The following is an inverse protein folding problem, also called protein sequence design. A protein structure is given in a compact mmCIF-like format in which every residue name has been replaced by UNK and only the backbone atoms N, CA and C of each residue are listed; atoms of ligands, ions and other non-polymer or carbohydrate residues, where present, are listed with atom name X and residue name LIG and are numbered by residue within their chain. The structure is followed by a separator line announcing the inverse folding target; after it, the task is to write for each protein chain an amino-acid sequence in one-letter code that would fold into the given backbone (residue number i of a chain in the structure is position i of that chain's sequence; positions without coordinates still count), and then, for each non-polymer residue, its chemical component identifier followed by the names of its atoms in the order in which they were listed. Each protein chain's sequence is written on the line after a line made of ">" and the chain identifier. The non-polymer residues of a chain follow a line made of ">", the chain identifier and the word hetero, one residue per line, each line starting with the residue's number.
data_IF_324187444251
#
_entry.id   IF_324187444251
#
_cell.length_a   1.000
_cell.length_b   1.000
_cell.length_c   1.000
_cell.angle_alpha   90.00
_cell.angle_beta   90.00
_cell.angle_gamma   90.00
#
_symmetry.space_group_name_H-M   'P 1'
#
loop_
_entity.id
_entity.type
_entity.pdbx_description
1 polymer ?
#
# COMPACT_ATOMS: atom_id res chain seq x y z
N UNK A 1 -7.30 46.55 54.95
CA UNK A 1 -5.81 47.39 54.20
C UNK A 1 -5.15 45.81 54.64
N UNK A 2 -3.84 45.62 54.23
CA UNK A 2 -3.45 45.05 52.44
C UNK A 2 -2.90 44.10 52.57
N UNK A 3 -2.49 43.49 51.65
CA UNK A 3 -1.90 43.84 50.25
C UNK A 3 -1.87 42.47 49.70
N UNK A 4 -1.92 43.12 48.39
CA UNK A 4 -1.54 41.65 47.21
C UNK A 4 -0.08 42.08 46.92
N UNK A 5 0.97 41.34 46.89
CA UNK A 5 1.98 41.23 45.79
C UNK A 5 2.13 39.79 45.23
N UNK A 6 2.30 39.40 44.02
CA UNK A 6 2.57 40.20 42.80
C UNK A 6 2.07 39.41 41.66
N UNK A 7 2.04 39.52 40.47
CA UNK A 7 2.26 39.10 39.04
C UNK A 7 3.78 38.58 38.77
N UNK A 8 3.71 38.04 39.56
CA UNK A 8 5.64 37.65 39.34
C UNK A 8 6.01 36.26 39.81
N UNK A 9 5.51 34.90 39.35
CA UNK A 9 5.65 33.62 39.15
C UNK A 9 4.89 32.94 38.03
N UNK A 10 4.82 33.70 37.02
CA UNK A 10 4.35 32.95 36.01
C UNK A 10 5.25 33.20 34.54
N UNK A 11 5.71 32.46 34.32
CA UNK A 11 6.91 32.58 33.31
C UNK A 11 8.28 32.27 33.48
N UNK A 12 8.30 30.57 33.76
CA UNK A 12 9.76 30.65 33.27
C UNK A 12 9.31 28.66 32.87
N UNK A 13 8.21 28.21 32.46
CA UNK A 13 8.15 26.77 32.00
C UNK A 13 7.73 27.42 30.63
N UNK A 14 8.03 28.27 29.60
CA UNK A 14 7.07 28.40 28.32
C UNK A 14 9.02 28.55 27.92
N UNK A 15 9.32 27.56 27.21
CA UNK A 15 10.35 27.47 26.06
C UNK A 15 10.63 26.28 25.82
N UNK A 16 9.53 25.16 25.12
CA UNK A 16 10.23 23.82 24.85
C UNK A 16 9.23 24.54 23.29
N UNK A 17 10.06 24.74 22.47
CA UNK A 17 9.90 25.20 21.22
C UNK A 17 9.42 23.60 20.25
N UNK A 18 8.40 24.43 19.74
CA UNK A 18 8.08 23.23 18.44
C UNK A 18 9.16 23.27 17.53
N UNK A 19 10.49 22.99 17.85
CA UNK A 19 11.43 22.90 16.92
C UNK A 19 11.11 22.09 16.13
N UNK A 20 10.56 21.83 14.68
CA UNK A 20 10.72 21.22 13.78
C UNK A 20 10.98 19.90 13.71
N UNK A 21 11.01 18.96 14.03
CA UNK A 21 12.31 18.11 14.48
C UNK A 21 12.50 17.48 12.56
N UNK A 22 13.62 18.43 12.43
CA UNK A 22 14.06 18.14 11.12
C UNK A 22 14.83 16.84 11.13
N UNK A 23 14.44 16.08 10.31
CA UNK A 23 14.69 14.42 9.99
C UNK A 23 16.16 14.71 9.55
N UNK A 24 17.04 13.92 9.75
CA UNK A 24 18.56 13.37 9.32
C UNK A 24 18.37 13.84 7.77
N UNK A 25 19.41 14.62 7.14
CA UNK A 25 19.55 14.20 5.52
C UNK A 25 19.56 13.39 5.49
N UNK A 26 19.13 12.82 4.27
CA UNK A 26 19.59 11.37 3.64
C UNK A 26 21.25 11.00 3.52
N UNK A 27 21.73 10.39 3.45
CA UNK A 27 23.02 9.42 3.29
C UNK A 27 23.94 9.07 1.91
N UNK A 28 23.04 10.07 1.28
CA UNK A 28 23.09 9.79 -0.34
C UNK A 28 24.24 10.59 -0.58
N UNK A 29 24.62 11.58 -0.09
CA UNK A 29 25.73 12.70 -0.80
C UNK A 29 26.69 12.76 -1.23
N UNK A 30 27.45 11.69 -0.82
CA UNK A 30 28.95 11.47 -1.40
C UNK A 30 29.06 10.15 -2.00
N UNK A 31 28.39 9.03 -2.13
CA UNK A 31 28.39 7.74 -2.91
C UNK A 31 28.57 8.26 -4.64
N UNK A 32 29.62 7.88 -5.33
CA UNK A 32 29.56 7.94 -7.07
C UNK A 32 28.76 7.10 -7.41
N UNK A 33 28.39 5.85 -6.98
CA UNK A 33 27.75 4.95 -7.40
C UNK A 33 26.11 5.05 -7.83
N UNK A 34 25.86 6.24 -6.71
CA UNK A 34 24.29 6.61 -6.71
C UNK A 34 24.12 8.44 -7.51
N UNK A 35 25.60 8.46 -8.13
CA UNK A 35 25.41 9.37 -8.99
C UNK A 35 24.48 8.64 -10.66
N UNK A 36 23.46 8.89 -11.32
CA UNK A 36 22.46 9.02 -11.88
C UNK A 36 21.30 7.59 -11.24
N UNK A 37 21.23 7.69 -10.27
CA UNK A 37 20.52 6.42 -9.51
C UNK A 37 19.15 7.23 -9.46
N UNK A 38 18.17 6.10 -9.41
CA UNK A 38 16.67 5.90 -9.67
C UNK A 38 15.86 5.27 -9.04
N UNK A 39 14.56 5.60 -8.56
CA UNK A 39 13.78 4.21 -8.09
C UNK A 39 13.00 4.03 -9.43
N UNK A 40 12.68 2.51 -9.02
CA UNK A 40 11.92 1.35 -10.38
C UNK A 40 10.70 1.58 -10.68
N UNK A 41 10.17 1.86 -12.01
CA UNK A 41 8.93 2.16 -12.09
C UNK A 41 8.45 0.70 -12.25
N UNK A 42 7.05 0.14 -11.87
CA UNK A 42 6.85 -1.41 -11.95
C UNK A 42 6.47 -1.44 -13.41
N UNK A 43 6.79 -0.97 -14.50
CA UNK A 43 6.73 -1.52 -15.44
C UNK A 43 7.81 -1.31 -16.61
N UNK A 44 8.86 -1.09 -15.65
CA UNK A 44 10.68 -1.54 -15.57
C UNK A 44 10.87 -3.38 -16.29
N UNK A 45 11.95 -3.65 -16.93
CA UNK A 45 11.93 -4.64 -16.92
C UNK A 45 12.57 -5.47 -15.46
N UNK A 46 11.77 -6.92 -15.44
CA UNK A 46 11.81 -7.20 -14.32
C UNK A 46 12.82 -8.61 -14.16
N UNK A 47 13.44 -8.83 -13.25
CA UNK A 47 14.53 -9.80 -13.04
C UNK A 47 13.67 -11.04 -11.87
N UNK A 48 12.99 -10.64 -11.36
CA UNK A 48 12.30 -11.77 -10.46
C UNK A 48 10.90 -10.97 -9.78
N UNK A 49 9.88 -11.86 -9.47
CA UNK A 49 9.08 -11.04 -8.47
C UNK A 49 9.11 -11.91 -7.35
N UNK A 50 9.00 -11.23 -6.44
CA UNK A 50 8.67 -12.15 -4.73
C UNK A 50 7.57 -12.45 -4.46
N UNK A 51 6.62 -13.20 -4.17
CA UNK A 51 5.42 -13.33 -3.53
C UNK A 51 5.73 -13.81 -2.06
N UNK A 52 4.69 -12.97 -1.43
CA UNK A 52 4.72 -13.64 -0.17
C UNK A 52 3.16 -14.51 0.18
N UNK A 53 4.34 -15.68 1.30
CA UNK A 53 3.21 -16.96 1.55
C UNK A 53 2.76 -16.56 3.22
N UNK A 54 1.46 -17.30 3.49
CA UNK A 54 0.75 -16.94 4.79
C UNK A 54 -0.75 -17.89 4.72
N UNK A 55 -0.85 -18.48 6.00
CA UNK A 55 -1.70 -19.49 6.16
C UNK A 55 -2.98 -18.99 5.18
N UNK A 56 -3.87 -19.28 5.04
CA UNK A 56 -5.75 -18.82 4.68
C UNK A 56 -5.37 -18.16 3.06
N UNK A 57 -4.05 -18.29 2.92
CA UNK A 57 -3.78 -17.48 1.41
C UNK A 57 -2.98 -18.03 0.52
N UNK A 58 -2.99 -19.86 0.90
CA UNK A 58 -2.04 -20.90 -0.35
C UNK A 58 -2.74 -20.93 -1.65
N UNK A 59 -3.99 -21.04 -1.71
CA UNK A 59 -4.84 -21.13 -3.19
C UNK A 59 -4.25 -19.81 -3.92
N UNK A 60 -4.61 -18.40 -3.37
CA UNK A 60 -4.25 -17.41 -4.26
C UNK A 60 -2.87 -17.48 -4.83
N UNK A 61 -1.70 -17.56 -3.78
CA UNK A 61 -0.09 -17.59 -4.04
C UNK A 61 0.22 -18.19 -4.98
N UNK A 62 -0.85 -20.34 -5.50
CA UNK A 62 -0.21 -20.93 -5.82
C UNK A 62 -0.47 -20.76 -7.30
N UNK A 63 -1.94 -20.00 -7.61
CA UNK A 63 -2.85 -19.56 -8.54
C UNK A 63 -1.62 -18.37 -9.28
N UNK A 64 -0.89 -17.43 -8.58
CA UNK A 64 -0.45 -16.28 -8.78
C UNK A 64 0.94 -16.58 -9.08
N UNK A 65 1.77 -17.55 -8.60
CA UNK A 65 2.84 -18.29 -8.82
C UNK A 65 3.00 -18.98 -10.28
N UNK A 66 1.48 -19.67 -10.18
CA UNK A 66 1.60 -20.55 -11.98
C UNK A 66 1.21 -19.61 -13.22
N UNK A 67 0.66 -18.47 -12.96
CA UNK A 67 0.63 -17.12 -13.71
C UNK A 67 1.39 -16.78 -14.34
N UNK A 68 2.34 -16.34 -13.32
CA UNK A 68 3.64 -15.75 -13.14
C UNK A 68 5.00 -16.57 -13.70
N UNK A 69 5.29 -17.76 -13.30
CA UNK A 69 6.11 -18.45 -13.37
C UNK A 69 6.93 -18.83 -15.19
N UNK A 70 5.82 -18.62 -15.42
CA UNK A 70 6.17 -18.98 -17.62
C UNK A 70 6.94 -17.33 -17.95
N UNK A 71 6.68 -16.26 -16.78
CA UNK A 71 7.00 -15.13 -17.53
C UNK A 71 8.17 -14.23 -17.00
N UNK A 72 8.53 -14.52 -15.49
CA UNK A 72 9.18 -14.09 -14.86
C UNK A 72 10.20 -15.23 -13.85
N UNK A 73 11.56 -15.11 -13.12
CA UNK A 73 11.69 -15.63 -12.22
C UNK A 73 10.99 -15.50 -10.71
N UNK A 74 10.64 -16.64 -10.23
CA UNK A 74 10.00 -16.63 -8.97
C UNK A 74 10.89 -16.59 -7.56
N UNK A 75 10.52 -15.55 -6.83
CA UNK A 75 11.25 -15.82 -5.48
C UNK A 75 10.07 -15.73 -4.32
N UNK A 76 9.96 -16.54 -3.09
CA UNK A 76 9.28 -16.88 -2.06
C UNK A 76 9.37 -16.53 -0.67
N UNK A 77 9.33 -15.33 -0.35
CA UNK A 77 9.24 -15.44 1.16
C UNK A 77 8.61 -15.82 2.30
N UNK A 78 9.06 -16.65 2.92
CA UNK A 78 8.65 -17.82 3.54
C UNK A 78 9.21 -17.68 5.50
N UNK A 79 8.27 -17.77 6.51
CA UNK A 79 8.38 -17.65 7.73
C UNK A 79 9.67 -18.72 8.50
N UNK A 80 9.54 -20.02 8.05
CA UNK A 80 10.24 -21.00 8.52
C UNK A 80 10.01 -22.62 7.59
N UNK A 81 11.13 -23.17 7.94
CA UNK A 81 10.92 -24.73 6.89
C UNK A 81 9.70 -25.39 6.82
N UNK A 82 9.36 -25.12 7.65
CA UNK A 82 7.26 -25.57 7.35
C UNK A 82 6.67 -25.22 6.97
N UNK A 83 6.64 -23.81 6.64
CA UNK A 83 5.67 -22.63 5.76
C UNK A 83 6.64 -23.11 4.81
N UNK A 84 8.08 -23.14 4.49
CA UNK A 84 8.14 -23.20 3.19
C UNK A 84 7.91 -24.67 2.49
N UNK A 85 8.08 -26.08 3.26
CA UNK A 85 7.16 -26.95 2.86
C UNK A 85 6.01 -27.29 2.33
N UNK A 86 5.24 -26.44 3.05
CA UNK A 86 3.85 -26.39 3.07
C UNK A 86 3.40 -25.68 1.63
N UNK A 87 4.18 -24.64 1.01
CA UNK A 87 4.84 -23.25 0.06
C UNK A 87 4.92 -24.40 -1.06
N UNK A 88 6.06 -25.32 -0.45
CA UNK A 88 6.28 -25.84 -2.16
C UNK A 88 5.01 -27.28 -2.37
N UNK A 89 4.25 -28.04 -1.14
CA UNK A 89 3.34 -28.65 -2.02
C UNK A 89 2.22 -28.19 -2.65
N UNK A 90 1.81 -27.08 -2.25
CA UNK A 90 0.74 -26.31 -2.47
C UNK A 90 1.42 -25.87 -4.19
N UNK A 91 2.39 -25.25 -4.10
CA UNK A 91 2.63 -24.93 -5.66
C UNK A 91 2.99 -25.95 -6.71
N UNK A 92 3.20 -27.37 -6.60
CA UNK A 92 3.45 -28.95 -6.99
C UNK A 92 1.63 -28.85 -7.44
N UNK A 93 0.60 -28.61 -6.66
CA UNK A 93 -0.62 -28.77 -6.81
C UNK A 93 -1.26 -27.99 -7.96
N UNK A 94 -0.19 -26.95 -8.49
CA UNK A 94 -0.95 -25.61 -9.42
C UNK A 94 0.79 -26.29 -10.60
N UNK A 95 1.01 -27.39 -10.82
CA UNK A 95 2.10 -28.07 -12.00
C UNK A 95 3.56 -26.57 -11.75
N UNK A 96 3.34 -26.07 -10.74
CA UNK A 96 4.60 -24.91 -10.56
C UNK A 96 5.84 -25.76 -9.55
N UNK A 97 7.14 -25.87 -10.74
CA UNK A 97 7.82 -27.14 -9.85
C UNK A 97 8.63 -26.13 -8.70
N UNK A 98 8.74 -26.42 -7.57
CA UNK A 98 10.05 -25.77 -6.95
C UNK A 98 11.07 -25.24 -7.13
N UNK A 99 11.80 -25.75 -8.13
CA UNK A 99 12.78 -25.31 -8.63
C UNK A 99 12.68 -24.15 -9.80
N UNK A 100 11.71 -23.46 -9.50
CA UNK A 100 11.53 -22.77 -10.62
C UNK A 100 11.27 -21.06 -9.27
N UNK A 101 11.40 -21.81 -8.42
CA UNK A 101 10.68 -20.72 -7.23
C UNK A 101 12.38 -21.02 -6.30
N UNK A 102 12.93 -19.60 -6.41
CA UNK A 102 13.81 -19.87 -4.63
C UNK A 102 13.27 -19.52 -3.28
N UNK A 103 13.06 -19.66 -2.44
CA UNK A 103 13.33 -19.29 -1.31
C UNK A 103 13.92 -18.76 -0.46
N UNK A 104 13.51 -17.70 0.41
CA UNK A 104 14.17 -16.95 1.11
C UNK A 104 13.29 -16.98 2.70
N UNK A 105 13.92 -17.97 3.68
CA UNK A 105 13.72 -17.73 4.82
C UNK A 105 13.84 -16.44 5.70
N UNK A 106 12.69 -16.01 6.39
CA UNK A 106 12.63 -14.72 7.46
C UNK A 106 11.71 -14.82 8.41
N UNK A 107 11.69 -15.18 9.66
CA UNK A 107 10.83 -15.44 10.62
C UNK A 107 10.06 -14.33 10.67
N UNK A 108 9.86 -13.60 10.02
CA UNK A 108 8.82 -12.24 9.76
C UNK A 108 8.33 -11.52 8.74
N UNK A 109 8.48 -12.84 8.02
CA UNK A 109 7.72 -12.65 6.38
C UNK A 109 6.75 -12.27 6.71
N UNK A 110 6.38 -11.20 5.69
CA UNK A 110 4.59 -10.41 5.77
C UNK A 110 4.10 -11.31 4.38
N UNK A 111 3.09 -11.41 4.24
CA UNK A 111 2.26 -11.61 3.50
C UNK A 111 1.65 -10.86 2.29
N UNK A 112 1.73 -9.75 2.65
CA UNK A 112 2.57 -8.07 2.14
C UNK A 112 3.24 -8.07 1.44
N UNK A 113 4.33 -8.88 1.13
CA UNK A 113 5.72 -8.18 0.70
C UNK A 113 5.87 -7.18 -0.27
N UNK A 114 5.15 -6.66 -1.32
CA UNK A 114 4.82 -5.12 -2.01
C UNK A 114 5.46 -4.44 -0.78
N UNK A 115 5.22 -4.12 0.79
CA UNK A 115 5.50 -3.25 1.59
C UNK A 115 6.41 -3.51 2.33
N UNK A 116 7.34 -4.38 1.60
CA UNK A 116 8.56 -4.54 2.40
C UNK A 116 9.77 -4.04 2.28
N UNK A 117 9.63 -3.50 0.77
CA UNK A 117 10.90 -2.45 0.39
C UNK A 117 10.18 -1.49 -1.03
N UNK A 118 10.77 -0.53 -1.20
CA UNK A 118 11.08 -0.20 -2.70
C UNK A 118 12.25 -0.08 -3.13
N UNK A 119 12.41 -0.91 -4.45
CA UNK A 119 13.45 -0.43 -5.65
C UNK A 119 14.03 0.89 -6.13
N UNK A 120 15.27 0.36 -6.41
CA UNK A 120 15.80 1.29 -7.04
C UNK A 120 17.02 0.81 -7.82
N UNK A 121 17.73 1.76 -8.93
CA UNK A 121 18.70 1.36 -9.89
C UNK A 121 19.76 2.16 -9.30
N UNK A 122 20.90 2.00 -8.92
CA UNK A 122 21.95 3.18 -8.99
C UNK A 122 22.61 3.03 -10.45
N UNK A 123 23.65 3.91 -10.90
CA UNK A 123 24.41 4.82 -11.94
C UNK A 123 25.00 3.53 -12.87
N UNK A 124 24.93 2.10 -12.09
CA UNK A 124 25.32 1.17 -12.84
C UNK A 124 24.62 0.20 -13.22
N UNK A 125 23.13 0.71 -12.85
CA UNK A 125 22.20 -0.20 -13.16
C UNK A 125 22.11 -2.01 -12.35
N UNK A 126 22.68 -1.70 -10.82
CA UNK A 126 22.29 -2.79 -9.97
C UNK A 126 21.32 -2.00 -9.08
N UNK A 127 20.47 -3.00 -8.71
CA UNK A 127 19.61 -3.07 -7.52
C UNK A 127 19.84 -2.66 -6.21
N UNK A 128 19.05 -1.58 -5.41
CA UNK A 128 19.21 -1.36 -4.20
C UNK A 128 17.79 -0.97 -3.74
N UNK A 129 17.54 -1.02 -2.30
CA UNK A 129 16.42 -0.84 -1.54
C UNK A 129 16.74 0.63 -1.08
N UNK A 130 15.01 1.46 -0.83
CA UNK A 130 15.07 2.10 0.03
C UNK A 130 13.96 1.78 1.05
N UNK A 131 15.54 2.00 2.37
CA UNK A 131 14.88 1.84 3.76
C UNK A 131 14.06 2.81 4.29
N UNK A 132 12.82 2.93 4.06
CA UNK A 132 11.44 3.38 5.45
C UNK A 132 11.54 2.91 6.29
N UNK A 133 10.74 3.98 6.97
CA UNK A 133 10.81 3.41 8.10
C UNK A 133 9.32 2.50 8.15
N UNK A 134 9.22 1.40 8.76
CA UNK A 134 8.22 0.65 8.93
C UNK A 134 7.46 0.75 10.31
N UNK A 135 6.09 1.34 10.27
CA UNK A 135 4.91 1.84 11.02
C UNK A 135 4.00 0.87 11.26
N UNK A 136 4.16 -0.14 10.68
CA UNK A 136 2.98 -1.02 10.74
C UNK A 136 1.74 -0.40 10.34
N UNK A 137 1.80 0.71 9.20
CA UNK A 137 1.06 1.47 8.77
C UNK A 137 -0.11 2.27 9.36
N UNK A 138 1.70 2.72 10.38
CA UNK A 138 0.90 3.91 11.39
C UNK A 138 -0.06 3.33 12.77
N UNK A 139 0.08 1.94 12.87
CA UNK A 139 -0.60 1.14 13.91
C UNK A 139 -0.80 1.69 14.70
N UNK A 140 0.56 2.66 15.72
CA UNK A 140 0.37 3.23 16.92
C UNK A 140 -0.57 4.63 17.04
N UNK A 141 -0.09 5.46 16.10
CA UNK A 141 -0.73 6.51 15.28
C UNK A 141 -2.78 6.00 15.33
N UNK A 142 -3.16 5.07 14.43
CA UNK A 142 -4.27 4.10 14.69
C UNK A 142 -5.02 4.67 15.81
N UNK A 143 -4.13 3.39 16.62
CA UNK A 143 -4.81 3.28 18.19
C UNK A 143 -4.96 4.42 19.14
N UNK A 144 -4.26 5.43 18.86
CA UNK A 144 -4.58 6.50 19.77
C UNK A 144 -5.61 7.42 19.23
N UNK A 145 -5.76 7.59 18.05
CA UNK A 145 -6.77 8.13 17.32
C UNK A 145 -8.47 7.72 17.83
N UNK A 146 -8.51 5.73 17.75
CA UNK A 146 -9.49 5.07 17.97
C UNK A 146 -9.97 5.24 19.25
N UNK A 147 -8.72 5.32 19.87
CA UNK A 147 -8.86 4.88 21.12
C UNK A 147 -8.26 6.37 22.19
N UNK A 148 -8.99 7.42 21.81
CA UNK A 148 -8.56 8.74 22.27
C UNK A 148 -9.22 8.75 23.24
N UNK A 149 -10.32 8.14 23.63
CA UNK A 149 -11.17 8.38 25.21
C UNK A 149 -10.52 7.70 26.07
N UNK A 150 -9.49 6.97 26.32
CA UNK A 150 -9.01 5.93 27.12
C UNK A 150 -7.22 5.55 26.48
N UNK A 151 -6.55 6.54 27.04
CA UNK A 151 -5.00 6.46 27.41
C UNK A 151 -4.41 4.25 27.60
N UNK A 152 -5.18 4.16 28.42
CA UNK A 152 -5.11 2.27 28.99
C UNK A 152 -5.26 1.40 27.32
N UNK A 153 -6.67 2.03 27.20
CA UNK A 153 -7.17 1.35 25.46
C UNK A 153 -5.82 1.72 24.56
N UNK A 154 -5.57 2.77 24.26
CA UNK A 154 -4.51 3.24 23.44
C UNK A 154 -3.10 2.50 23.27
N UNK A 155 -2.76 3.19 24.63
CA UNK A 155 -1.39 1.63 24.71
C UNK A 155 -1.70 0.32 24.61
N UNK A 156 -2.58 -0.19 25.32
CA UNK A 156 -2.77 -2.13 24.96
C UNK A 156 -2.68 -2.13 23.50
N UNK A 157 -3.60 -1.23 22.97
CA UNK A 157 -3.91 -1.41 21.21
C UNK A 157 -2.59 -1.37 20.57
N UNK A 158 -1.42 -0.32 21.07
CA UNK A 158 -0.16 -0.29 20.45
C UNK A 158 0.53 -1.25 20.83
N UNK A 159 0.37 -2.09 21.90
CA UNK A 159 1.12 -3.21 22.02
C UNK A 159 0.95 -4.25 21.16
N UNK A 160 2.26 -4.26 20.16
CA UNK A 160 2.55 -5.29 19.07
C UNK A 160 3.47 -6.05 18.78
N UNK A 161 3.51 -7.36 18.89
CA UNK A 161 4.64 -8.11 19.13
C UNK A 161 5.20 -8.03 17.70
N UNK A 162 5.39 -6.93 17.16
CA UNK A 162 6.00 -6.63 15.65
C UNK A 162 7.02 -5.51 16.20
N UNK A 163 8.08 -6.73 17.07
CA UNK A 163 8.94 -5.65 17.36
C UNK A 163 10.24 -4.56 16.71
N UNK A 164 9.95 -5.08 14.99
CA UNK A 164 11.04 -4.73 14.00
C UNK A 164 10.63 -3.14 13.44
N UNK A 165 9.56 -2.34 14.50
CA UNK A 165 9.82 -0.71 14.02
C UNK A 165 10.72 -0.58 13.20
N UNK A 166 11.06 -0.18 11.91
CA UNK A 166 11.92 0.31 11.41
C UNK A 166 13.27 -0.88 10.26
N UNK A 167 12.88 -1.96 10.76
CA UNK A 167 14.02 -2.83 9.89
C UNK A 167 14.03 -3.37 8.61
N UNK A 168 12.15 -3.73 8.47
CA UNK A 168 11.81 -4.62 7.47
C UNK A 168 12.39 -4.35 6.14
N UNK A 169 12.56 -3.17 5.71
CA UNK A 169 13.33 -3.33 4.35
C UNK A 169 15.16 -3.24 4.16
N UNK A 170 15.74 -3.19 5.36
CA UNK A 170 16.85 -3.68 5.45
C UNK A 170 17.31 -5.04 5.95
N UNK A 171 16.18 -5.53 6.55
CA UNK A 171 16.29 -6.70 6.60
C UNK A 171 16.05 -7.94 5.18
N UNK A 172 15.41 -7.15 4.44
CA UNK A 172 15.15 -7.87 3.23
C UNK A 172 16.25 -7.44 2.41
N UNK A 173 16.82 -6.19 2.05
CA UNK A 173 17.86 -6.06 1.54
C UNK A 173 18.86 -6.98 2.33
N UNK A 174 19.52 -7.01 3.42
CA UNK A 174 20.28 -7.59 3.74
C UNK A 174 20.53 -9.02 3.56
N UNK A 175 19.07 -10.08 3.21
CA UNK A 175 18.74 -10.88 2.48
C UNK A 175 19.16 -11.46 1.38
N UNK A 176 19.04 -9.92 0.49
CA UNK A 176 19.10 -10.59 -1.14
C UNK A 176 20.87 -9.44 -1.39
N UNK A 177 21.59 -9.48 0.10
CA UNK A 177 22.95 -8.82 -0.54
C UNK A 177 22.76 -7.72 -1.03
N UNK A 178 21.78 -6.57 -1.12
CA UNK A 178 21.36 -5.74 -1.73
C UNK A 178 22.11 -4.05 -1.09
N UNK A 179 22.70 -3.32 -1.67
CA UNK A 179 22.95 -1.99 -1.03
C UNK A 179 21.44 -1.58 -0.64
N UNK A 180 21.32 -0.87 0.57
CA UNK A 180 20.10 -0.27 1.74
C UNK A 180 20.44 1.43 1.73
N UNK A 181 19.55 2.18 1.26
CA UNK A 181 19.16 3.41 1.11
C UNK A 181 18.56 4.15 2.42
N UNK A 182 18.98 4.63 3.38
CA UNK A 182 18.02 5.16 4.61
C UNK A 182 17.39 6.06 4.33
N UNK A 183 16.03 6.38 4.51
CA UNK A 183 14.78 7.46 4.54
C UNK A 183 14.08 7.50 6.04
N UNK A 184 14.42 8.79 6.31
CA UNK A 184 13.46 9.26 7.21
C UNK A 184 12.27 9.27 7.12
N UNK A 185 11.69 9.27 6.38
CA UNK A 185 10.63 8.96 6.03
C UNK A 185 9.44 7.60 6.17
N UNK A 186 8.52 7.36 6.88
CA UNK A 186 7.95 6.28 7.31
C UNK A 186 6.81 6.23 6.00
N UNK A 187 6.54 5.12 5.25
CA UNK A 187 5.83 4.46 4.39
C UNK A 187 6.55 3.44 4.46
N UNK A 188 4.97 2.01 3.74
CA UNK A 188 5.09 1.26 2.62
C UNK A 188 5.18 1.38 1.53
N UNK A 189 5.36 0.22 1.00
CA UNK A 189 6.01 0.26 -0.75
C UNK A 189 4.35 0.30 -1.75
N UNK A 190 3.14 0.03 -1.50
CA UNK A 190 2.14 -0.07 -1.87
C UNK A 190 1.59 1.21 -2.15
N UNK A 191 2.29 2.33 -0.79
CA UNK A 191 1.84 3.98 -0.87
C UNK A 191 3.26 4.22 -1.53
N UNK A 192 4.20 3.66 -2.61
CA UNK A 192 4.84 4.15 -3.02
C UNK A 192 4.68 4.01 -4.84
N UNK A 193 4.26 5.38 -5.66
CA UNK A 193 4.37 5.12 -6.81
C UNK A 193 4.99 6.32 -8.04
N UNK A 194 6.11 5.38 -8.41
CA UNK A 194 7.10 6.41 -9.03
C UNK A 194 6.77 6.01 -10.77
N UNK A 195 7.44 6.99 -11.29
CA UNK A 195 7.24 6.45 -12.91
C UNK A 195 8.85 6.12 -13.65
N UNK A 196 9.74 6.27 -12.53
CA UNK A 196 10.69 5.68 -13.18
C UNK A 196 11.87 6.75 -13.68
N UNK A 197 11.38 7.81 -13.92
CA UNK A 197 11.95 9.25 -14.39
C UNK A 197 12.64 10.19 -13.81
N UNK A 198 11.69 10.37 -12.07
CA UNK A 198 11.59 11.36 -11.65
C UNK A 198 10.62 12.23 -10.99
N UNK A 199 9.38 11.25 -11.66
CA UNK A 199 8.05 11.93 -10.51
C UNK A 199 7.31 10.69 -10.07
N UNK A 200 7.13 11.15 -8.50
CA UNK A 200 6.55 10.55 -7.77
C UNK A 200 5.25 10.93 -7.63
N UNK A 201 3.64 9.94 -7.55
CA UNK A 201 2.41 10.46 -7.05
C UNK A 201 2.41 9.99 -5.57
N UNK A 202 2.16 11.06 -4.80
CA UNK A 202 1.94 11.15 -3.15
C UNK A 202 0.41 11.17 -2.85
N UNK A 203 -0.47 10.27 -1.95
CA UNK A 203 -1.22 10.72 -1.34
C UNK A 203 -0.96 11.74 -0.28
N UNK A 204 -1.96 12.53 -0.39
CA UNK A 204 -1.27 13.80 0.47
C UNK A 204 -1.86 13.32 2.66
N UNK A 205 -2.99 12.78 2.23
CA UNK A 205 -3.42 12.01 3.66
C UNK A 205 -2.71 11.07 4.39
N UNK A 206 -2.56 9.86 3.03
CA UNK A 206 -1.05 8.75 3.61
C UNK A 206 0.12 8.94 4.36
N UNK A 207 0.95 10.02 3.20
CA UNK A 207 1.96 10.51 3.72
C UNK A 207 2.20 11.24 5.22
N UNK A 208 0.63 11.91 5.32
CA UNK A 208 0.66 12.88 6.71
C UNK A 208 0.49 12.21 7.89
N UNK A 209 -0.46 10.86 7.93
CA UNK A 209 -0.42 9.82 8.58
C UNK A 209 0.67 9.25 9.14
N UNK A 210 1.04 8.91 7.68
CA UNK A 210 2.72 8.16 8.49
C UNK A 210 3.77 8.63 9.11
N UNK A 211 4.10 10.23 8.79
CA UNK A 211 4.65 11.16 9.22
C UNK A 211 4.40 12.44 9.77
N UNK A 212 3.58 11.82 11.09
CA UNK A 212 3.17 13.17 12.20
C UNK A 212 3.98 13.60 12.54
N UNK A 213 4.12 14.79 12.66
CA UNK A 213 4.84 16.03 12.67
C UNK A 213 5.73 16.73 11.65
N UNK A 214 5.38 16.48 10.07
CA UNK A 214 6.42 16.59 9.38
C UNK A 214 5.34 17.51 8.80
N UNK A 215 5.50 18.60 8.13
CA UNK A 215 4.51 19.32 7.35
C UNK A 215 4.88 18.43 5.50
N UNK A 216 3.69 18.74 4.90
CA UNK A 216 4.22 18.27 3.05
C UNK A 216 5.27 19.07 2.91
N UNK A 217 5.60 20.16 3.19
CA UNK A 217 6.91 20.88 2.10
C UNK A 217 7.88 20.16 2.66
N UNK A 218 7.94 19.84 3.09
CA UNK A 218 9.09 19.04 4.96
C UNK A 218 9.29 17.45 4.02
N UNK A 219 7.71 16.78 4.29
CA UNK A 219 8.23 15.19 3.64
C UNK A 219 8.69 15.64 1.77
N UNK A 220 7.56 16.70 1.41
CA UNK A 220 8.44 16.58 -0.17
C UNK A 220 10.03 17.22 -0.40
N UNK A 221 10.44 18.20 0.51
CA UNK A 221 11.78 17.75 0.65
C UNK A 221 12.63 16.31 0.62
N UNK A 222 12.39 15.21 1.70
CA UNK A 222 12.96 14.59 1.96
C UNK A 222 12.46 13.73 0.86
N UNK A 223 11.25 13.56 0.00
CA UNK A 223 11.03 12.47 -1.27
C UNK A 223 11.90 13.47 -2.26
N UNK A 224 11.98 14.34 -2.73
CA UNK A 224 12.96 15.56 -3.79
C UNK A 224 14.59 14.89 -3.50
N UNK A 225 15.00 14.36 -2.02
CA UNK A 225 16.25 13.80 -2.20
C UNK A 225 16.43 13.10 -2.28
N UNK A 226 15.36 11.32 -2.68
CA UNK A 226 15.62 10.62 -3.16
C UNK A 226 16.32 10.49 -4.15
N UNK A 227 17.02 9.03 -4.40
CA UNK A 227 17.79 8.94 -5.68
C UNK A 227 16.70 9.63 -7.23
N UNK A 228 16.97 9.65 -8.26
CA UNK A 228 16.50 10.65 -9.79
C UNK A 228 15.12 11.25 -9.22
N UNK A 229 15.02 11.28 -7.94
CA UNK A 229 13.74 12.25 -7.81
C UNK A 229 13.88 13.86 -8.20
N UNK A 230 12.80 14.43 -8.45
CA UNK A 230 12.56 15.44 -9.14
C UNK A 230 11.16 16.12 -8.97
N UNK A 231 10.37 16.03 -8.99
CA UNK A 231 8.57 15.59 -8.84
C UNK A 231 8.10 15.15 -7.86
N UNK A 232 7.11 15.67 -7.20
CA UNK A 232 6.27 15.35 -6.57
C UNK A 232 4.74 16.05 -6.83
N UNK A 233 3.92 14.80 -7.58
CA UNK A 233 2.69 15.37 -7.61
C UNK A 233 1.65 14.64 -6.59
N UNK A 234 0.78 15.46 -6.10
CA UNK A 234 0.32 15.56 -4.63
C UNK A 234 -1.14 15.07 -4.99
N UNK A 235 -2.09 13.82 -4.65
CA UNK A 235 -3.68 13.48 -4.80
C UNK A 235 -3.77 13.95 -3.17
N UNK A 236 -4.97 14.44 -3.10
CA UNK A 236 -5.59 14.45 -1.89
C UNK A 236 -6.12 13.21 -1.21
N UNK A 237 -6.72 12.03 -2.02
CA UNK A 237 -7.02 11.08 -1.34
C UNK A 237 -6.83 9.61 -1.79
N UNK A 238 -7.18 8.53 -0.62
CA UNK A 238 -6.97 7.56 -1.63
C UNK A 238 -9.10 7.39 -1.22
N UNK A 239 -9.21 6.05 -2.00
CA UNK A 239 -10.32 5.35 -1.85
C UNK A 239 -11.25 5.13 -0.75
N UNK A 240 -11.91 5.57 -0.53
CA UNK A 240 -12.73 5.47 0.71
C UNK A 240 -13.29 4.24 1.17
N UNK A 241 -12.94 2.80 0.76
CA UNK A 241 -13.33 1.61 0.82
C UNK A 241 -11.96 0.76 0.84
N UNK A 242 -11.01 2.19 0.95
CA UNK A 242 -9.40 1.43 1.62
C UNK A 242 -9.20 2.44 2.98
N UNK A 243 -9.86 2.23 4.01
CA UNK A 243 -9.48 2.58 5.31
C UNK A 243 -8.21 2.48 6.10
N UNK A 244 -7.85 3.25 6.67
CA UNK A 244 -6.50 2.68 7.79
C UNK A 244 -6.80 1.84 8.56
N UNK A 245 -6.49 0.77 8.53
CA UNK A 245 -7.03 -0.72 9.26
C UNK A 245 -8.25 -0.50 9.18
N UNK A 246 -9.19 -1.26 10.10
CA UNK A 246 -10.37 -1.62 10.76
C UNK A 246 -10.69 -0.07 10.75
N UNK A 247 -11.76 0.27 10.16
CA UNK A 247 -12.37 1.58 10.45
C UNK A 247 -14.15 1.29 9.70
N UNK A 248 -14.91 2.00 10.10
CA UNK A 248 -15.99 2.77 9.53
C UNK A 248 -15.50 3.74 8.37
N UNK A 249 -16.25 3.70 7.11
CA UNK A 249 -15.93 4.33 5.91
C UNK A 249 -17.50 5.31 6.13
N UNK A 250 -18.80 5.16 6.29
CA UNK A 250 -20.07 5.50 6.29
C UNK A 250 -21.27 4.75 7.17
N UNK A 251 -21.93 5.33 8.28
CA UNK A 251 -22.93 4.52 8.68
C UNK A 251 -22.72 3.31 9.31
N UNK A 252 -22.88 2.11 8.62
CA UNK A 252 -22.53 0.99 9.02
C UNK A 252 -21.88 -0.03 8.26
N UNK A 253 -21.36 0.85 7.11
CA UNK A 253 -20.04 0.35 6.24
C UNK A 253 -19.13 0.35 7.32
N UNK A 254 -18.46 -0.43 7.13
CA UNK A 254 -16.40 -0.60 7.30
C UNK A 254 -16.08 -1.17 6.51
N UNK A 255 -14.26 -0.96 6.39
CA UNK A 255 -13.43 -1.65 5.44
C UNK A 255 -12.37 -1.84 6.33
N UNK A 256 -11.38 -2.66 5.54
CA UNK A 256 -10.09 -2.95 6.38
C UNK A 256 -9.24 -2.59 4.87
N UNK A 257 -8.33 -1.70 5.52
CA UNK A 257 -7.07 -1.42 4.78
C UNK A 257 -5.54 -0.81 5.06
N UNK A 258 -4.91 0.15 4.03
CA UNK A 258 -3.91 0.77 4.16
C UNK A 258 -4.12 2.75 4.43
N UNK A 259 -5.25 2.84 4.18
CA UNK A 259 -5.19 4.15 4.40
C UNK A 259 -5.27 5.18 3.18
N UNK A 260 -5.77 4.54 2.23
CA UNK A 260 -5.28 4.87 0.65
C UNK A 260 -3.72 4.55 0.20
N UNK A 261 -3.38 3.76 0.13
CA UNK A 261 -2.05 3.12 -0.46
C UNK A 261 -2.49 3.64 -2.53
N UNK A 262 -1.54 3.74 -2.69
CA UNK A 262 -1.50 4.62 -4.04
C UNK A 262 -1.94 3.65 -5.32
N UNK A 263 -1.21 1.87 -4.91
CA UNK A 263 -1.35 1.06 -5.83
C UNK A 263 -2.81 0.52 -5.93
N UNK A 264 -3.50 1.01 -4.63
CA UNK A 264 -5.18 0.66 -5.14
C UNK A 264 -6.23 1.64 -6.26
N UNK A 265 -5.46 3.22 -6.40
CA UNK A 265 -6.29 3.72 -7.02
C UNK A 265 -5.49 4.76 -8.23
N UNK A 266 -3.88 4.67 -7.93
CA UNK A 266 -3.70 5.48 -8.89
C UNK A 266 -2.06 5.02 -9.35
N UNK A 267 -2.13 4.57 -10.63
CA UNK A 267 -0.67 3.74 -11.45
C UNK A 267 -0.17 4.82 -12.31
N UNK A 268 1.20 4.61 -12.54
CA UNK A 268 1.58 4.82 -13.87
C UNK A 268 1.87 3.68 -14.94
N UNK A 269 1.24 3.56 -15.74
CA UNK A 269 1.36 2.86 -17.22
C UNK A 269 2.72 3.24 -17.89
N UNK A 270 2.77 4.32 -17.76
CA UNK A 270 4.47 4.76 -18.62
C UNK A 270 4.67 5.99 -17.76
N UNK A 271 6.00 6.71 -18.64
CA UNK A 271 6.58 7.57 -17.81
C UNK A 271 5.92 9.22 -17.93
N UNK A 272 4.31 9.18 -18.53
CA UNK A 272 3.48 10.41 -18.33
C UNK A 272 2.09 9.86 -18.49
N UNK A 273 1.46 8.52 -18.85
CA UNK A 273 0.49 8.39 -18.27
C UNK A 273 -0.36 7.86 -17.72
N UNK A 274 -1.10 7.98 -16.70
CA UNK A 274 -1.74 7.99 -15.00
C UNK A 274 -2.66 7.00 -15.29
N UNK A 275 -3.52 5.55 -15.08
CA UNK A 275 -4.36 5.10 -14.91
C UNK A 275 -4.80 5.76 -13.53
N UNK A 276 -6.15 6.07 -13.15
CA UNK A 276 -6.76 6.28 -12.07
C UNK A 276 -7.75 5.95 -11.84
N UNK A 277 -8.30 5.00 -11.01
CA UNK A 277 -9.62 4.39 -10.30
C UNK A 277 -11.02 5.30 -10.72
N UNK A 278 -11.55 5.20 -11.54
CA UNK A 278 -13.32 5.76 -11.64
C UNK A 278 -14.46 5.14 -11.50
N UNK A 279 -15.19 5.91 -10.69
CA UNK A 279 -16.60 5.38 -10.07
C UNK A 279 -17.54 6.45 -11.59
N UNK A 280 -18.58 5.86 -11.79
CA UNK A 280 -19.68 6.00 -12.67
C UNK A 280 -20.77 6.34 -11.89
N UNK A 281 -21.44 7.48 -12.40
CA UNK A 281 -22.42 8.50 -11.93
C UNK A 281 -23.80 7.87 -11.05
N UNK A 282 -24.03 6.60 -11.80
CA UNK A 282 -25.19 5.67 -11.74
C UNK A 282 -24.72 4.73 -10.33
N UNK A 283 -23.72 4.21 -10.27
CA UNK A 283 -23.09 4.07 -8.82
C UNK A 283 -22.89 4.95 -8.03
N UNK A 284 -22.53 5.70 -7.76
CA UNK A 284 -22.48 6.96 -7.15
C UNK A 284 -23.54 7.51 -6.40
N UNK A 285 -24.71 7.56 -7.39
CA UNK A 285 -25.91 7.32 -6.82
C UNK A 285 -26.58 6.08 -6.06
N UNK A 286 -25.96 5.12 -5.94
CA UNK A 286 -26.82 4.13 -6.08
C UNK A 286 -26.42 3.64 -4.56
N UNK A 287 -24.94 3.94 -4.38
CA UNK A 287 -24.29 3.50 -3.03
C UNK A 287 -23.48 4.16 -2.22
N UNK A 288 -23.76 4.68 -0.98
CA UNK A 288 -22.83 5.56 -0.35
C UNK A 288 -21.45 5.99 -0.87
N UNK A 289 -20.67 4.43 -0.40
CA UNK A 289 -19.14 4.31 -0.38
C UNK A 289 -19.34 4.66 -1.92
N UNK A 290 -19.66 4.38 -2.63
CA UNK A 290 -19.61 4.40 -4.26
C UNK A 290 -19.45 6.02 -4.42
N UNK A 291 -20.37 6.94 -3.97
CA UNK A 291 -19.91 8.61 -3.75
C UNK A 291 -19.19 8.94 -3.00
N UNK A 292 -18.60 8.30 -1.86
CA UNK A 292 -17.62 9.05 -1.45
C UNK A 292 -16.36 8.44 -1.95
N UNK A 293 -16.28 7.52 -3.08
CA UNK A 293 -15.46 7.00 -4.23
C UNK A 293 -15.00 8.57 -5.43
N UNK A 294 -16.35 8.31 -5.81
CA UNK A 294 -16.36 9.33 -6.68
C UNK A 294 -16.05 10.43 -6.30
N UNK A 295 -16.52 11.28 -5.63
CA UNK A 295 -15.95 12.61 -4.78
C UNK A 295 -14.63 12.68 -4.44
N UNK A 296 -13.86 11.52 -4.06
CA UNK A 296 -12.21 11.32 -3.56
C UNK A 296 -11.37 11.62 -5.36
N UNK A 297 -12.15 10.40 -6.03
CA UNK A 297 -11.47 10.55 -7.15
C UNK A 297 -11.53 11.85 -8.68
N UNK A 298 -12.45 12.01 -8.14
CA UNK A 298 -12.71 13.37 -9.14
C UNK A 298 -11.85 14.32 -8.25
N UNK A 299 -11.49 14.83 -7.18
CA UNK A 299 -10.48 15.63 -6.56
C UNK A 299 -9.10 15.40 -7.30
N UNK A 300 -8.74 13.90 -6.72
CA UNK A 300 -7.26 13.12 -7.70
C UNK A 300 -7.08 13.51 -8.92
N UNK A 301 -8.61 13.42 -10.09
CA UNK A 301 -8.32 14.04 -10.98
C UNK A 301 -8.09 14.86 -11.54
N UNK A 302 -9.05 15.82 -10.87
CA UNK A 302 -8.48 17.31 -10.73
C UNK A 302 -6.90 17.67 -10.41
N UNK A 303 -6.40 17.19 -9.55
CA UNK A 303 -4.85 17.05 -9.22
C UNK A 303 -3.82 16.73 -10.36
N UNK A 304 -4.30 15.50 -10.98
CA UNK A 304 -3.34 14.85 -11.67
C UNK A 304 -3.53 15.74 -13.18
N UNK A 305 -4.67 16.28 -13.88
CA UNK A 305 -4.84 16.84 -14.80
C UNK A 305 -4.17 17.88 -14.96
N UNK A 306 -3.91 18.80 -13.81
CA UNK A 306 -3.42 19.98 -13.47
C UNK A 306 -1.85 20.15 -13.13
N UNK A 307 -1.56 18.59 -13.25
CA UNK A 307 -0.08 18.57 -12.74
C UNK A 307 0.48 17.87 -14.22
N UNK A 308 1.95 18.27 -14.25
CA UNK A 308 2.92 18.06 -15.31
C UNK A 308 4.05 16.77 -14.80
N UNK A 309 4.53 16.05 -15.47
CA UNK A 309 6.10 15.40 -15.23
C UNK A 309 6.96 16.09 -14.75
N UNK A 310 8.37 15.52 -14.50
CA UNK A 310 9.37 15.96 -13.83
C UNK A 310 10.19 16.59 -15.26
N UNK A 311 9.34 16.63 -16.49
CA UNK A 311 10.28 17.41 -17.73
C UNK A 311 9.21 18.88 -17.90
N UNK A 312 8.03 18.71 -17.20
CA UNK A 312 7.01 19.71 -17.41
C UNK A 312 5.85 19.43 -18.39
N UNK A 313 5.73 18.20 -18.59
CA UNK A 313 5.01 17.38 -19.94
C UNK A 313 3.33 17.22 -19.16
N UNK A 314 2.21 17.85 -19.52
CA UNK A 314 1.42 17.43 -18.59
C UNK A 314 1.02 15.88 -18.75
N UNK A 315 0.43 15.35 -17.45
CA UNK A 315 0.28 13.90 -17.36
C UNK A 315 -1.28 13.76 -18.20
N UNK A 316 -1.50 12.33 -18.58
CA UNK A 316 -2.41 11.52 -19.22
C UNK A 316 -2.86 10.58 -18.45
N UNK A 317 -4.12 11.35 -18.01
CA UNK A 317 -4.79 10.41 -17.37
C UNK A 317 -6.30 9.61 -17.89
N UNK A 318 -5.97 8.27 -17.31
CA UNK A 318 -7.01 7.30 -17.93
C UNK A 318 -8.11 6.95 -16.83
N UNK A 319 -9.07 7.21 -17.08
CA UNK A 319 -10.11 6.50 -15.95
C UNK A 319 -10.30 4.74 -16.25
N UNK A 320 -9.99 4.12 -15.21
CA UNK A 320 -10.41 2.81 -15.19
C UNK A 320 -11.36 2.43 -14.47
N UNK A 321 -12.76 1.77 -14.73
CA UNK A 321 -13.51 1.86 -14.06
C UNK A 321 -13.72 0.82 -12.71
N UNK A 322 -13.83 1.00 -11.29
CA UNK A 322 -14.14 -0.04 -9.95
C UNK A 322 -15.00 -1.20 -10.75
N UNK A 323 -14.74 -1.79 -9.90
CA UNK A 323 -15.78 -3.22 -9.69
C UNK A 323 -17.18 -2.78 -9.19
N UNK A 324 -17.77 -3.82 -9.20
CA UNK A 324 -18.74 -3.71 -8.68
C UNK A 324 -18.76 -3.58 -6.69
N UNK A 325 -19.10 -2.96 -5.92
CA UNK A 325 -19.29 -3.03 -4.49
C UNK A 325 -19.46 -4.64 -4.12
N UNK A 326 -18.50 -5.18 -3.16
CA UNK A 326 -18.37 -6.46 -2.61
C UNK A 326 -18.64 -5.91 -1.18
N UNK A 327 -19.48 -6.77 -0.57
CA UNK A 327 -19.59 -6.28 0.67
C UNK A 327 -20.18 -7.87 1.33
N UNK A 328 -19.79 -8.07 2.80
CA UNK A 328 -21.17 -8.95 3.37
C UNK A 328 -21.07 -8.51 5.05
N UNK A 329 -21.95 -8.92 5.18
CA UNK A 329 -22.60 -8.95 6.64
C UNK A 329 -21.51 -9.46 7.75
N UNK A 330 -21.34 -8.60 8.66
CA UNK A 330 -20.46 -9.06 9.74
C UNK A 330 -21.05 -8.90 11.32
N UNK A 331 -21.31 -9.57 11.97
CA UNK A 331 -21.89 -9.40 13.53
C UNK A 331 -20.59 -9.29 14.34
N UNK A 332 -20.42 -8.50 14.89
CA UNK A 332 -19.44 -7.82 15.76
C UNK A 332 -19.14 -8.73 17.28
N UNK A 333 -18.72 -9.77 17.07
CA UNK A 333 -18.22 -10.99 17.98
C UNK A 333 -16.90 -11.34 18.33
N UNK A 334 -16.58 -11.32 19.65
CA UNK A 334 -15.57 -11.89 20.20
C UNK A 334 -15.49 -13.53 20.21
N UNK A 335 -17.03 -14.27 19.76
CA UNK A 335 -17.17 -15.69 19.47
C UNK A 335 -17.43 -16.13 17.91
N UNK A 336 -17.43 -15.12 16.99
CA UNK A 336 -17.51 -15.56 15.79
C UNK A 336 -16.59 -16.61 14.98
N UNK A 337 -17.29 -16.89 13.89
CA UNK A 337 -16.00 -17.85 13.48
C UNK A 337 -14.66 -17.51 12.73
N UNK A 338 -13.74 -18.27 13.09
CA UNK A 338 -12.46 -17.58 12.96
C UNK A 338 -11.66 -17.81 11.61
N UNK A 339 -12.82 -17.65 10.39
CA UNK A 339 -11.65 -17.44 9.37
C UNK A 339 -11.81 -16.02 8.98
N UNK A 340 -12.96 -15.39 9.61
CA UNK A 340 -12.82 -14.11 8.80
C UNK A 340 -13.36 -13.21 9.59
N UNK A 341 -14.20 -13.42 10.87
CA UNK A 341 -15.10 -12.59 11.65
C UNK A 341 -14.70 -12.40 13.36
N UNK A 342 -13.68 -13.08 13.58
CA UNK A 342 -13.02 -12.83 15.01
C UNK A 342 -12.21 -11.19 15.03
N UNK A 343 -12.05 -10.68 13.99
CA UNK A 343 -11.28 -9.86 13.47
C UNK A 343 -12.32 -8.31 14.35
N UNK A 344 -13.36 -8.97 14.16
CA UNK A 344 -14.92 -7.74 14.49
C UNK A 344 -15.01 -7.66 15.48
N UNK A 345 -14.81 -6.88 16.37
CA UNK A 345 -15.62 -6.81 17.93
C UNK A 345 -15.99 -5.48 17.90
N UNK A 346 -17.27 -5.45 19.11
CA UNK A 346 -17.13 -3.65 18.90
C UNK A 346 -16.08 -2.94 19.68
N UNK A 347 -14.96 -3.48 20.42
CA UNK A 347 -13.93 -2.90 20.55
C UNK A 347 -12.83 -2.26 19.44
N UNK A 348 -13.09 -2.69 18.31
CA UNK A 348 -12.56 -2.56 17.46
C UNK A 348 -12.98 -1.50 16.88
N UNK A 349 -13.82 -0.82 17.27
CA UNK A 349 -14.53 0.67 17.33
C UNK A 349 -14.10 1.54 18.14
N UNK A 350 -14.35 3.23 17.98
CA UNK A 350 -13.86 4.24 18.70
C UNK A 350 -14.67 4.26 19.12
N UNK A 351 -14.92 4.19 20.93
CA UNK A 351 -16.14 4.28 21.47
C UNK A 351 -17.02 5.74 21.15
N UNK A 352 -16.72 6.66 20.88
CA UNK A 352 -18.05 7.37 20.10
C UNK A 352 -19.04 6.97 19.38
N UNK A 353 -18.73 5.82 18.53
CA UNK A 353 -19.53 5.08 17.65
C UNK A 353 -20.64 4.33 18.46
N UNK A 354 -20.34 3.92 19.73
CA UNK A 354 -21.54 3.43 20.67
C UNK A 354 -21.95 1.86 19.97
N UNK A 355 -20.61 0.99 18.87
CA UNK A 355 -21.35 -0.53 18.63
C UNK A 355 -20.98 -1.19 19.99
N UNK A 356 -22.04 -2.20 19.73
CA UNK A 356 -22.39 -2.97 20.81
C UNK A 356 -21.74 -4.35 20.31
N UNK A 357 -21.58 -5.84 20.97
CA UNK A 357 -21.57 -6.67 20.67
C UNK A 357 -22.69 -7.55 20.07
N UNK A 358 -23.02 -8.20 18.92
CA UNK A 358 -24.16 -8.37 17.92
C UNK A 358 -24.72 -7.71 17.37
N UNK A 359 -24.48 -6.19 17.36
CA UNK A 359 -24.50 -5.19 16.02
C UNK A 359 -24.21 -6.13 14.90
N UNK A 360 -24.28 -5.84 13.84
CA UNK A 360 -23.93 -5.97 12.67
C UNK A 360 -23.84 -4.70 11.74
N UNK A 361 -22.59 -4.89 11.17
CA UNK A 361 -22.16 -4.09 10.04
C UNK A 361 -21.77 -4.83 8.78
N UNK A 362 -21.65 -3.98 7.75
CA UNK A 362 -21.39 -3.87 6.40
C UNK A 362 -20.03 -3.85 6.02
N UNK A 363 -18.98 -4.91 5.99
CA UNK A 363 -17.73 -4.85 5.49
C UNK A 363 -17.50 -5.10 3.91
N UNK A 364 -17.00 -4.04 3.28
CA UNK A 364 -16.34 -3.83 1.83
C UNK A 364 -15.09 -4.47 1.73
N UNK A 365 -14.85 -5.53 0.65
CA UNK A 365 -13.44 -5.70 0.52
C UNK A 365 -12.87 -4.51 -0.17
N UNK A 366 -11.26 -4.48 -0.20
CA UNK A 366 -10.63 -3.57 -0.67
C UNK A 366 -10.79 -4.00 -2.23
N UNK A 367 -11.60 -3.80 -3.27
CA UNK A 367 -11.37 -4.09 -4.73
C UNK A 367 -10.95 -2.91 -5.48
N UNK A 368 -10.21 -3.39 -6.32
CA UNK A 368 -9.58 -2.04 -7.23
C UNK A 368 -8.94 -3.08 -8.38
N UNK A 369 -9.33 -2.81 -9.90
CA UNK A 369 -8.43 -3.63 -10.78
C UNK A 369 -7.41 -2.76 -11.00
N UNK A 370 -6.64 -1.68 -10.12
CA UNK A 370 -5.25 -1.41 -9.95
C UNK A 370 -4.37 -1.65 -9.53
N UNK A 371 -4.89 -2.73 -8.47
CA UNK A 371 -4.03 -3.61 -7.81
C UNK A 371 -3.27 -4.79 -8.50
N UNK A 372 -2.94 -4.15 -10.01
CA UNK A 372 -2.40 -5.15 -10.75
C UNK A 372 -0.76 -5.88 -10.69
N UNK A 373 -0.91 -7.08 -11.09
CA UNK A 373 0.69 -7.12 -11.64
C UNK A 373 1.33 -7.39 -12.90
N UNK A 374 2.49 -6.45 -13.08
CA UNK A 374 3.14 -6.67 -14.26
C UNK A 374 3.88 -7.49 -14.38
N UNK A 375 4.58 -8.73 -15.44
CA UNK A 375 5.31 -9.30 -15.54
C UNK A 375 5.91 -9.62 -16.77
N UNK A 376 7.05 -8.53 -17.47
CA UNK A 376 7.69 -8.57 -18.46
C UNK A 376 6.59 -8.85 -19.37
N UNK A 377 6.07 -9.60 -20.35
CA UNK A 377 5.27 -9.41 -21.23
C UNK A 377 3.46 -10.17 -20.49
N UNK A 378 3.34 -9.78 -19.75
CA UNK A 378 1.92 -10.12 -18.75
C UNK A 378 1.51 -8.95 -18.02
N UNK A 379 0.60 -8.75 -18.11
CA UNK A 379 -0.74 -7.82 -17.33
C UNK A 379 -1.43 -9.04 -16.55
N UNK A 380 -1.63 -9.40 -14.94
CA UNK A 380 -2.53 -9.69 -13.78
C UNK A 380 -3.48 -8.95 -13.34
N UNK A 381 -4.41 -8.80 -13.84
CA UNK A 381 -5.60 -8.04 -12.81
C UNK A 381 -6.43 -8.83 -12.04
N UNK A 382 -6.77 -8.43 -10.79
CA UNK A 382 -7.85 -8.88 -10.07
C UNK A 382 -9.32 -9.09 -10.71
N UNK A 383 -9.55 -10.25 -11.09
CA UNK A 383 -11.61 -10.27 -11.40
C UNK A 383 -12.59 -10.03 -10.25
N UNK A 384 -13.67 -9.84 -10.69
CA UNK A 384 -14.69 -9.97 -9.60
C UNK A 384 -15.60 -10.00 -9.61
N UNK A 385 -16.17 -10.93 -11.06
CA UNK A 385 -16.91 -11.56 -12.02
C UNK A 385 -17.83 -12.09 -11.17
N UNK A 386 -17.47 -13.51 -10.40
CA UNK A 386 -17.68 -13.87 -9.34
C UNK A 386 -18.40 -13.18 -8.25
N UNK A 387 -18.04 -12.25 -8.05
CA UNK A 387 -18.04 -11.25 -6.77
C UNK A 387 -19.51 -9.93 -7.14
N UNK A 388 -20.12 -10.27 -8.36
CA UNK A 388 -21.18 -9.04 -8.76
C UNK A 388 -20.67 -7.95 -10.02
N UNK A 389 -19.52 -8.12 -10.46
CA UNK A 389 -19.22 -7.36 -11.28
C UNK A 389 -19.67 -8.09 -12.90
N UNK A 390 -20.00 -7.36 -14.29
CA UNK A 390 -20.52 -7.57 -15.33
C UNK A 390 -19.42 -7.98 -16.09
N UNK A 391 -19.05 -9.17 -16.70
CA UNK A 391 -18.18 -9.08 -17.71
C UNK A 391 -17.72 -8.42 -18.58
N UNK A 392 -18.81 -7.73 -19.04
CA UNK A 392 -18.67 -6.04 -19.85
C UNK A 392 -18.04 -5.12 -19.18
N UNK A 393 -17.77 -5.16 -17.54
CA UNK A 393 -16.72 -4.24 -17.37
C UNK A 393 -15.96 -4.52 -17.40
N UNK A 394 -15.15 -5.74 -17.06
CA UNK A 394 -14.03 -6.90 -17.29
C UNK A 394 -12.95 -6.38 -18.28
N UNK A 395 -14.32 -6.69 -19.38
CA UNK A 395 -13.78 -6.45 -20.94
C UNK A 395 -13.63 -4.64 -21.29
N UNK A 396 -14.13 -4.27 -20.70
CA UNK A 396 -13.99 -2.49 -21.00
C UNK A 396 -12.53 -2.52 -20.09
N UNK A 397 -12.22 -2.77 -19.15
CA UNK A 397 -10.81 -2.60 -18.32
C UNK A 397 -9.48 -3.28 -18.90
N UNK A 398 -9.98 -4.62 -19.73
CA UNK A 398 -9.22 -5.38 -20.53
C UNK A 398 -8.71 -4.57 -21.37
N UNK A 399 -9.53 -4.11 -22.52
CA UNK A 399 -9.28 -3.11 -23.77
C UNK A 399 -8.26 -1.66 -23.03
N UNK A 400 -8.55 -1.38 -21.98
CA UNK A 400 -7.99 -0.30 -21.55
C UNK A 400 -6.40 -0.13 -20.91
N UNK A 401 -6.39 -2.44 -20.40
CA UNK A 401 -4.89 -2.06 -19.98
C UNK A 401 -4.13 -2.98 -21.76
N UNK A 402 -4.97 -3.48 -22.41
CA UNK A 402 -4.20 -3.89 -23.57
C UNK A 402 -3.78 -2.35 -24.01
N UNK A 403 -4.48 -1.35 -24.38
CA UNK A 403 -4.13 -0.62 -24.86
C UNK A 403 -2.48 0.51 -24.36
N UNK A 404 -3.04 0.36 -23.06
CA UNK A 404 -1.33 0.87 -22.31
C UNK A 404 -0.71 0.09 -22.07
N UNK A 405 -0.29 -1.03 -22.31
CA UNK A 405 0.62 -2.11 -22.05
C UNK A 405 0.35 -2.76 -23.40
N UNK A 406 1.33 -2.17 -24.42
CA UNK A 406 0.74 -2.71 -26.04
C UNK A 406 2.30 -3.67 -25.64
N UNK A 407 1.33 -5.18 -26.21
CA UNK A 407 2.98 -6.62 -26.66
C UNK A 407 2.38 -7.34 -24.77
N UNK A 408 2.13 -6.97 -23.56
CA UNK A 408 1.54 -7.42 -22.77
C UNK A 408 0.34 -8.00 -22.67
N UNK A 409 0.55 -9.66 -22.76
CA UNK A 409 -1.17 -10.41 -22.48
C UNK A 409 -1.93 -10.22 -21.71
N UNK A 410 -2.70 -9.65 -21.20
CA UNK A 410 -4.09 -9.32 -19.95
C UNK A 410 -4.48 -10.72 -19.56
N UNK A 411 -4.48 -10.77 -18.23
CA UNK A 411 -5.45 -12.22 -17.82
C UNK A 411 -5.30 -11.86 -15.84
N UNK A 412 -6.67 -12.21 -15.95
CA UNK A 412 -7.07 -11.77 -14.53
C UNK A 412 -7.35 -12.84 -13.51
N UNK A 413 -7.04 -12.83 -12.37
CA UNK A 413 -6.91 -13.93 -10.77
C UNK A 413 -8.06 -13.50 -9.83
N UNK A 414 -8.63 -14.32 -8.96
CA UNK A 414 -9.47 -14.14 -7.96
C UNK A 414 -8.51 -13.62 -7.42
N UNK A 415 -8.19 -12.13 -6.60
CA UNK A 415 -7.61 -12.03 -5.53
C UNK A 415 -8.82 -11.78 -4.07
N UNK A 416 -9.88 -11.95 -4.24
CA UNK A 416 -11.03 -11.41 -2.64
C UNK A 416 -10.51 -11.97 -1.93
N UNK A 417 -9.96 -13.08 -1.53
CA UNK A 417 -9.03 -13.87 -0.16
C UNK A 417 -8.26 -12.41 0.38
N UNK A 418 -7.46 -11.96 -0.68
CA UNK A 418 -6.58 -10.72 0.03
C UNK A 418 -7.36 -9.20 -0.07
N UNK A 419 -8.09 -9.04 -0.55
CA UNK A 419 -8.98 -8.13 -0.91
C UNK A 419 -10.01 -7.90 0.68
N UNK A 420 -10.04 -8.81 1.11
CA UNK A 420 -10.75 -8.89 2.27
C UNK A 420 -10.73 -8.42 3.64
N UNK A 421 -9.14 -8.75 3.24
CA UNK A 421 -8.29 -7.85 4.33
C UNK A 421 -6.95 -6.96 4.19
N UNK A 422 -8.13 -6.18 3.09
CA UNK A 422 -6.83 -4.74 2.84
C UNK A 422 -5.87 -4.92 1.55
N UNK A 423 -5.60 -5.62 1.16
CA UNK A 423 -4.73 -5.72 -0.42
C UNK A 423 -5.08 -6.58 -1.11
N UNK A 424 -4.62 -6.86 -2.65
CA UNK A 424 -4.40 -7.50 -3.26
C UNK A 424 -3.36 -8.36 -4.34
N UNK A 425 -3.27 -8.56 -5.36
CA UNK A 425 -2.20 -9.12 -6.61
C UNK A 425 -0.87 -8.50 -6.25
N UNK A 426 -1.21 -6.98 -6.54
CA UNK A 426 -0.10 -6.48 -6.33
C UNK A 426 0.43 -6.40 -4.69
N UNK A 427 -0.37 -6.14 -3.84
CA UNK A 427 0.38 -5.99 -2.73
C UNK A 427 0.59 -7.22 -2.21
N UNK A 428 0.53 -8.56 -2.52
CA UNK A 428 1.00 -10.01 -2.14
C UNK A 428 2.34 -10.16 -3.08
N UNK A 429 2.73 -9.05 -4.21
CA UNK A 429 3.78 -9.15 -5.04
C UNK A 429 4.70 -8.28 -4.96
N UNK A 430 6.28 -8.36 -5.03
CA UNK A 430 7.07 -7.36 -4.73
C UNK A 430 8.16 -7.51 -6.44
N UNK A 431 8.45 -6.75 -6.80
CA UNK A 431 8.82 -6.32 -8.19
C UNK A 431 10.32 -6.38 -7.77
N UNK A 432 11.33 -6.93 -8.23
CA UNK A 432 12.95 -7.07 -8.57
C UNK A 432 12.76 -6.21 -10.01
N UNK A 433 13.66 -5.44 -10.23
CA UNK A 433 13.91 -4.65 -11.77
C UNK A 433 15.25 -5.42 -12.03
N UNK A 434 15.26 -5.21 -13.06
CA UNK A 434 16.32 -6.26 -13.68
C UNK A 434 17.92 -5.04 -14.11
N UNK A 435 18.57 -5.66 -14.40
CA UNK A 435 19.87 -4.77 -14.73
C UNK A 435 19.69 -4.09 -15.67
N UNK A 436 20.11 -3.29 -15.93
CA UNK A 436 20.50 -2.25 -17.41
C UNK A 436 21.37 -2.58 -18.17
#
# INVERSE_FOLDING_TARGET
>A
MPCSPSRRRCLQWAGGALAGMALAPLAVADDPAMAGARLSADFDPIAAIWLGYDPGHEAFTADLAQLLAPHVPLKMLVRDAEAQARAMAVLRSRGVHALQVAFVQDGRAPFFVRDSAVFGLDGRGRPFVVDFQWTHYGWTNWCRRTFAGSRARALDCARTDDVETGALDRRLAGALGLASLASPLAIEGGGVEVNGRGTLIANASLWRERNRGLSREAIEKHLLALPGMRKVVWVPHGLAHDPLHRATIVGHYVGWGTGGHTDEFVRFADENTVLLAWVDEDEARSHPVARLNQQRMQANFEALSNSTDQRGRPLRVIKVPLPAIVERAVVLSAEADTAYSNEWTATSFPARERRREGDTVMQLATTSYLNHVLANDLVVLPTYVAHGTSPEREEQVRRIYASVFPGRRVVFIDAMNANWVGGGAHCATLTEPARH
#
